data_IF_331643382108
#
_entry.id   IF_331643382108
#
_cell.length_a   1.000
_cell.length_b   1.000
_cell.length_c   1.000
_cell.angle_alpha   90.00
_cell.angle_beta   90.00
_cell.angle_gamma   90.00
#
_symmetry.space_group_name_H-M   'P 1'
#
loop_
_entity.id
_entity.type
_entity.pdbx_description
1 polymer ?
#
# COMPACT_ATOMS: atom_id res chain seq x y z
N UNK A 1 -23.94 54.58 -15.76
CA UNK A 1 -22.68 53.49 -15.45
C UNK A 1 -22.11 53.28 -14.00
N UNK A 2 -22.49 52.12 -13.15
CA UNK A 2 -22.11 51.83 -12.10
C UNK A 2 -22.11 52.40 -10.64
N UNK A 3 -22.38 52.04 -9.59
CA UNK A 3 -22.35 51.91 -8.78
C UNK A 3 -21.42 50.97 -7.89
N UNK A 4 -20.99 51.57 -6.84
CA UNK A 4 -20.19 50.52 -5.79
C UNK A 4 -20.32 48.96 -5.42
N UNK A 5 -19.41 48.55 -5.36
CA UNK A 5 -19.18 47.84 -4.38
C UNK A 5 -18.16 47.45 -3.66
N UNK A 6 -18.12 47.88 -2.34
CA UNK A 6 -17.08 47.73 -1.48
C UNK A 6 -16.18 46.76 -1.52
N UNK A 7 -14.98 46.88 -1.14
CA UNK A 7 -13.56 46.08 -0.51
C UNK A 7 -14.22 44.98 0.30
N UNK A 8 -13.87 43.93 0.31
CA UNK A 8 -13.95 42.79 1.51
C UNK A 8 -12.50 42.53 1.55
N UNK A 9 -11.85 43.02 2.33
CA UNK A 9 -10.96 42.66 3.04
C UNK A 9 -10.59 41.54 4.39
N UNK A 10 -10.15 40.35 3.75
CA UNK A 10 -9.95 38.89 4.40
C UNK A 10 -8.97 38.22 3.28
N UNK A 11 -8.29 37.70 2.36
CA UNK A 11 -7.38 36.84 2.59
C UNK A 11 -6.17 38.02 2.60
N UNK A 12 -5.52 38.07 3.66
CA UNK A 12 -3.98 38.29 4.57
C UNK A 12 -3.90 36.98 4.25
N UNK A 13 -2.90 36.71 3.19
CA UNK A 13 -1.58 35.78 3.66
C UNK A 13 -0.91 36.02 4.85
N UNK A 14 -0.82 34.97 5.55
CA UNK A 14 -0.58 34.81 6.97
C UNK A 14 0.73 33.91 6.26
N UNK A 15 1.68 35.32 6.09
CA UNK A 15 3.30 35.21 6.15
C UNK A 15 3.38 35.14 7.36
N UNK A 16 3.80 34.23 8.10
CA UNK A 16 3.98 34.43 9.54
C UNK A 16 5.77 33.52 9.56
N UNK A 17 6.47 35.10 9.90
CA UNK A 17 8.02 35.05 10.46
C UNK A 17 8.14 33.88 11.34
N UNK A 18 7.78 32.34 10.96
CA UNK A 18 8.10 31.24 12.31
C UNK A 18 9.73 31.71 11.65
N UNK A 19 10.32 31.47 12.84
CA UNK A 19 11.71 30.63 12.24
C UNK A 19 11.45 29.62 11.71
N UNK A 20 12.45 29.76 10.82
CA UNK A 20 12.69 28.54 10.20
C UNK A 20 13.20 27.69 11.02
N UNK A 21 12.63 26.92 11.74
CA UNK A 21 13.02 25.51 12.60
C UNK A 21 12.66 24.76 11.16
N UNK A 22 14.40 24.36 10.73
CA UNK A 22 14.58 23.25 9.55
C UNK A 22 13.40 21.62 10.26
N UNK A 23 12.29 22.10 9.41
CA UNK A 23 11.64 20.31 9.94
C UNK A 23 12.51 19.29 9.22
N UNK A 24 13.59 18.57 9.93
CA UNK A 24 14.44 17.08 9.44
C UNK A 24 12.98 16.42 9.12
N UNK A 25 12.81 16.45 7.91
CA UNK A 25 12.08 15.31 7.19
C UNK A 25 12.61 14.22 7.72
N UNK A 26 11.84 13.38 8.55
CA UNK A 26 13.07 12.51 9.02
C UNK A 26 12.27 10.88 7.89
N UNK A 27 13.15 11.07 7.09
CA UNK A 27 12.92 10.10 6.36
C UNK A 27 13.58 8.30 7.00
N UNK A 28 11.73 7.58 6.92
CA UNK A 28 12.40 5.94 7.33
C UNK A 28 13.49 5.26 6.87
N UNK A 29 13.84 4.82 7.13
CA UNK A 29 15.31 3.96 6.94
C UNK A 29 14.51 2.49 6.77
N UNK A 30 13.98 1.98 5.37
CA UNK A 30 13.59 0.81 5.16
C UNK A 30 14.33 -0.59 5.77
N UNK A 31 15.55 -0.48 5.60
CA UNK A 31 16.57 -1.94 6.51
C UNK A 31 15.94 -2.19 7.88
N UNK A 32 15.74 -0.94 8.77
CA UNK A 32 15.16 -1.46 9.78
C UNK A 32 13.99 -1.28 10.35
N UNK A 33 13.26 -1.59 9.65
CA UNK A 33 11.85 -2.21 9.70
C UNK A 33 11.59 -3.65 10.26
N UNK A 34 10.87 -3.64 10.95
CA UNK A 34 10.83 -4.79 12.04
C UNK A 34 9.82 -6.12 11.10
N UNK A 35 10.03 -7.75 11.56
CA UNK A 35 9.60 -8.35 10.05
C UNK A 35 8.44 -9.02 11.57
N UNK A 36 7.15 -9.50 10.78
CA UNK A 36 6.00 -9.91 11.32
C UNK A 36 5.37 -11.13 10.90
N UNK A 37 4.44 -11.65 11.82
CA UNK A 37 4.01 -12.55 10.75
C UNK A 37 2.21 -12.49 11.09
N UNK A 38 1.77 -11.73 11.50
CA UNK A 38 -0.05 -11.42 11.86
C UNK A 38 -0.48 -9.81 11.26
N UNK A 39 -1.61 -10.39 11.42
CA UNK A 39 -2.39 -8.60 11.48
C UNK A 39 -2.25 -7.97 12.41
N UNK A 40 -2.51 -8.29 13.68
CA UNK A 40 -1.64 -7.59 14.93
C UNK A 40 -0.77 -6.93 15.01
N UNK A 41 0.38 -7.89 15.04
CA UNK A 41 1.89 -7.29 14.18
C UNK A 41 2.08 -6.24 13.65
N UNK A 42 1.47 -6.29 12.90
CA UNK A 42 1.49 -5.44 11.53
C UNK A 42 0.76 -4.13 11.87
N UNK A 43 -0.22 -4.10 12.44
CA UNK A 43 -0.93 -2.76 13.29
C UNK A 43 -0.35 -2.67 14.79
N UNK A 44 0.23 -3.57 15.40
CA UNK A 44 1.30 -2.59 16.36
C UNK A 44 2.08 -2.11 16.28
N UNK A 45 3.27 -2.41 14.92
CA UNK A 45 4.61 -1.96 14.97
C UNK A 45 4.15 -0.61 13.42
N UNK A 46 2.70 -0.50 12.77
CA UNK A 46 2.67 0.61 11.76
C UNK A 46 1.30 1.61 12.48
N UNK A 47 0.91 1.19 13.71
CA UNK A 47 0.39 2.14 14.39
C UNK A 47 -0.14 2.30 15.41
N UNK A 48 0.29 1.62 16.32
CA UNK A 48 0.19 1.62 17.97
C UNK A 48 1.53 1.75 18.77
N UNK A 49 2.76 2.47 17.98
CA UNK A 49 4.17 2.96 18.66
C UNK A 49 3.74 4.15 18.46
N UNK A 50 4.22 4.81 19.52
CA UNK A 50 4.25 6.62 19.85
C UNK A 50 5.08 6.67 18.96
N UNK A 51 5.85 5.91 17.54
CA UNK A 51 6.66 6.78 16.67
C UNK A 51 6.10 5.13 15.52
N UNK A 52 5.40 5.46 14.76
CA UNK A 52 5.07 3.74 13.99
C UNK A 52 6.11 3.90 12.59
N UNK A 53 6.67 2.68 12.58
CA UNK A 53 7.45 2.38 10.96
C UNK A 53 6.18 3.00 9.87
N UNK A 54 6.94 3.26 8.88
CA UNK A 54 6.60 3.83 7.75
C UNK A 54 6.16 1.91 6.96
N UNK A 55 7.02 1.10 7.35
CA UNK A 55 6.70 -0.40 6.52
C UNK A 55 7.09 -1.58 7.77
N UNK A 56 7.03 -2.67 7.25
CA UNK A 56 7.47 -4.10 7.99
C UNK A 56 7.33 -5.01 7.08
N UNK A 57 8.47 -5.87 7.24
CA UNK A 57 8.42 -7.05 6.57
C UNK A 57 7.56 -8.20 7.21
N UNK A 58 6.67 -9.13 6.09
CA UNK A 58 6.18 -10.35 6.43
C UNK A 58 6.78 -11.66 6.33
N UNK A 59 7.07 -12.08 7.36
CA UNK A 59 7.65 -13.83 7.15
C UNK A 59 6.63 -14.52 7.09
N UNK A 60 6.71 -15.24 5.85
CA UNK A 60 6.29 -16.27 5.43
C UNK A 60 6.55 -17.71 5.87
N UNK A 61 7.80 -17.65 6.68
CA UNK A 61 8.45 -18.65 6.90
C UNK A 61 9.11 -19.88 5.68
N UNK A 62 9.27 -19.06 4.77
CA UNK A 62 9.33 -19.66 3.48
C UNK A 62 8.25 -20.52 2.80
N UNK A 63 7.31 -20.61 3.34
CA UNK A 63 5.83 -20.72 2.56
C UNK A 63 5.64 -19.94 1.50
N UNK A 64 5.25 -20.40 0.63
CA UNK A 64 3.80 -19.93 -0.69
C UNK A 64 2.92 -20.75 -1.71
N UNK A 65 1.63 -20.19 -1.89
CA UNK A 65 0.43 -20.27 -2.29
C UNK A 65 1.34 -20.89 -3.43
N UNK A 66 0.63 -22.06 -3.85
CA UNK A 66 0.01 -22.01 -5.70
C UNK A 66 -0.70 -21.53 -6.20
N UNK A 67 -0.72 -20.88 -7.62
CA UNK A 67 -1.60 -20.19 -8.11
C UNK A 67 -1.94 -20.17 -9.44
N UNK A 68 -2.64 -19.85 -9.99
CA UNK A 68 -2.49 -19.74 -11.93
C UNK A 68 -3.26 -18.31 -12.31
N UNK A 69 -2.52 -17.53 -12.62
CA UNK A 69 -2.69 -16.18 -13.50
C UNK A 69 -3.50 -16.56 -14.97
N UNK A 70 -4.06 -15.70 -15.24
CA UNK A 70 -4.71 -16.06 -16.57
C UNK A 70 -4.68 -14.83 -17.03
N UNK A 71 -4.38 -14.39 -18.38
CA UNK A 71 -4.35 -13.31 -19.37
C UNK A 71 -4.90 -14.05 -20.57
N UNK A 72 -5.97 -13.60 -21.20
CA UNK A 72 -6.68 -14.48 -22.52
C UNK A 72 -6.68 -15.76 -22.20
N UNK A 73 -5.72 -16.41 -23.09
CA UNK A 73 -6.20 -17.95 -23.25
C UNK A 73 -4.78 -18.65 -22.60
N UNK A 74 -3.90 -17.38 -22.39
CA UNK A 74 -2.24 -18.16 -21.19
C UNK A 74 -3.07 -18.43 -19.71
N UNK A 75 -2.23 -19.51 -19.45
CA UNK A 75 -2.75 -19.63 -18.04
C UNK A 75 -0.98 -20.36 -17.84
N UNK A 76 -0.54 -19.57 -16.87
CA UNK A 76 0.31 -19.45 -16.45
C UNK A 76 0.64 -20.02 -14.85
N UNK A 77 1.55 -21.10 -13.97
CA UNK A 77 1.60 -21.49 -12.76
C UNK A 77 2.23 -20.09 -12.33
N UNK A 78 2.00 -19.89 -10.96
CA UNK A 78 2.70 -18.50 -9.94
C UNK A 78 2.82 -19.37 -8.91
N UNK A 79 3.67 -18.66 -8.06
CA UNK A 79 3.43 -18.45 -6.39
C UNK A 79 3.54 -17.01 -5.79
N UNK A 80 2.45 -17.39 -4.52
CA UNK A 80 2.46 -15.96 -4.30
C UNK A 80 2.28 -16.14 -2.77
N UNK A 81 2.79 -14.72 -2.11
CA UNK A 81 2.95 -14.47 -0.86
C UNK A 81 2.86 -13.50 -0.20
N UNK A 82 2.50 -12.72 0.37
CA UNK A 82 2.53 -11.49 1.22
C UNK A 82 3.76 -11.24 1.66
N UNK A 83 4.64 -10.09 1.26
CA UNK A 83 6.24 -9.88 1.42
C UNK A 83 6.31 -8.48 2.58
N UNK A 84 5.47 -7.57 2.41
CA UNK A 84 5.48 -5.95 3.35
C UNK A 84 4.65 -5.62 3.40
N UNK A 85 4.17 -5.04 4.39
CA UNK A 85 3.25 -4.01 5.34
C UNK A 85 3.69 -2.89 5.18
N UNK A 86 2.83 -1.53 4.74
CA UNK A 86 3.37 -0.60 4.44
C UNK A 86 2.53 0.68 5.05
N UNK A 87 2.73 2.05 5.42
CA UNK A 87 1.37 2.63 5.70
C UNK A 87 1.06 3.63 4.55
N UNK A 88 0.04 4.09 3.75
CA UNK A 88 -0.12 4.71 3.09
C UNK A 88 -0.79 6.08 3.25
N UNK A 89 -0.30 7.13 3.40
CA UNK A 89 -1.30 8.41 3.57
C UNK A 89 -2.18 8.67 2.49
N UNK A 90 -3.65 8.85 2.93
CA UNK A 90 -5.16 8.86 2.89
C UNK A 90 -5.70 10.54 2.77
N UNK A 91 -5.18 10.86 3.43
CA UNK A 91 -5.64 12.79 3.63
C UNK A 91 -5.44 13.46 4.87
N UNK A 92 -5.54 14.32 5.08
CA UNK A 92 -4.98 15.00 6.10
C UNK A 92 -6.84 15.90 6.69
N UNK A 93 -6.91 15.58 7.69
CA UNK A 93 -8.30 16.67 8.51
C UNK A 93 -7.80 17.85 9.60
N UNK A 94 -8.55 18.88 9.82
CA UNK A 94 -8.86 19.75 10.80
C UNK A 94 -9.94 18.82 11.83
N UNK A 95 -9.65 18.69 12.85
CA UNK A 95 -11.02 18.37 13.70
C UNK A 95 -11.15 19.80 14.43
N UNK A 96 -12.52 20.40 14.91
CA UNK A 96 -13.12 21.08 15.73
C UNK A 96 -13.88 20.30 16.56
N UNK A 97 -13.87 20.62 17.88
CA UNK A 97 -14.45 19.55 19.42
C UNK A 97 -14.36 18.25 18.98
N UNK A 98 -15.16 17.54 20.00
CA UNK A 98 -15.19 16.32 19.82
C UNK A 98 -16.17 15.81 19.35
N UNK A 99 -16.38 14.79 18.43
CA UNK A 99 -17.20 13.98 17.60
C UNK A 99 -16.95 13.35 16.93
N UNK A 100 -18.14 12.02 16.35
CA UNK A 100 -17.65 11.36 15.37
C UNK A 100 -17.68 12.03 14.29
N UNK A 101 -16.61 11.40 13.52
CA UNK A 101 -16.68 11.59 11.75
C UNK A 101 -16.64 10.66 11.09
N UNK A 102 -17.19 10.71 10.16
CA UNK A 102 -17.01 9.30 8.99
C UNK A 102 -16.46 9.86 7.88
N UNK A 103 -14.97 9.26 7.40
CA UNK A 103 -14.04 9.26 7.29
C UNK A 103 -13.72 8.29 6.25
N UNK A 104 -13.11 8.69 4.99
CA UNK A 104 -12.89 7.70 3.48
C UNK A 104 -11.78 6.56 3.77
N UNK A 105 -12.16 5.15 3.34
CA UNK A 105 -10.83 4.55 3.13
C UNK A 105 -10.98 3.44 1.89
N UNK A 106 -10.33 2.96 1.37
CA UNK A 106 -10.01 2.48 -0.01
C UNK A 106 -9.91 0.90 0.11
N UNK A 107 -10.66 0.70 -0.66
CA UNK A 107 -11.03 -1.21 -0.73
C UNK A 107 -10.42 -1.87 -2.12
N UNK A 108 -9.78 -2.68 -2.17
CA UNK A 108 -9.41 -3.66 -3.40
C UNK A 108 -7.21 -2.87 -3.12
N UNK A 109 -7.06 -3.14 -4.85
CA UNK A 109 -5.75 -2.73 -5.04
C UNK A 109 -5.72 -1.65 -4.76
N UNK A 110 -3.64 -1.04 -4.47
CA UNK A 110 -3.46 -0.07 -4.80
C UNK A 110 -3.84 1.24 -6.01
N UNK A 111 -3.90 2.38 -5.82
CA UNK A 111 -4.01 2.97 -7.04
C UNK A 111 -2.64 2.95 -7.84
N UNK A 112 -1.45 2.73 -7.56
CA UNK A 112 -0.44 2.43 -7.91
C UNK A 112 -0.34 0.96 -8.91
N UNK A 113 -1.20 0.10 -8.67
CA UNK A 113 -1.33 -1.19 -9.40
C UNK A 113 -2.38 -0.80 -10.50
N UNK A 114 -1.48 -0.77 -11.55
CA UNK A 114 -2.45 -0.49 -13.12
C UNK A 114 -2.29 -1.97 -13.89
N UNK A 115 -3.28 -2.68 -14.11
CA UNK A 115 -3.68 -3.96 -14.81
C UNK A 115 -4.75 -3.88 -15.51
N UNK A 116 -5.20 -4.81 -16.22
CA UNK A 116 -6.24 -5.52 -17.05
C UNK A 116 -7.44 -5.63 -16.44
N UNK A 117 -8.77 -5.67 -16.40
CA UNK A 117 -9.50 -6.37 -15.23
C UNK A 117 -9.54 -7.34 -15.37
N UNK A 118 -9.40 -8.53 -16.54
CA UNK A 118 -9.10 -10.20 -16.72
C UNK A 118 -7.92 -10.31 -15.80
N UNK A 119 -6.76 -9.71 -15.83
CA UNK A 119 -5.75 -9.66 -14.73
C UNK A 119 -5.40 -9.60 -13.41
N UNK A 120 -6.47 -8.47 -12.97
CA UNK A 120 -7.06 -8.16 -11.57
C UNK A 120 -7.72 -9.45 -11.14
N UNK A 121 -8.67 -10.01 -12.04
CA UNK A 121 -9.51 -11.08 -11.62
C UNK A 121 -9.14 -12.12 -11.29
N UNK A 122 -8.21 -12.46 -12.13
CA UNK A 122 -7.01 -13.62 -12.46
C UNK A 122 -6.12 -13.66 -10.73
N UNK A 123 -5.63 -12.68 -10.90
CA UNK A 123 -4.75 -12.47 -9.17
C UNK A 123 -5.44 -12.14 -8.49
N UNK A 124 -6.74 -11.91 -8.04
CA UNK A 124 -7.47 -11.55 -6.85
C UNK A 124 -7.91 -12.73 -6.49
N UNK A 125 -8.25 -14.22 -6.76
CA UNK A 125 -8.44 -15.24 -7.02
C UNK A 125 -7.22 -15.96 -5.88
N UNK A 126 -5.95 -15.88 -6.38
CA UNK A 126 -5.29 -16.13 -5.98
C UNK A 126 -4.46 -15.68 -4.95
N UNK A 127 -4.49 -13.93 -4.84
CA UNK A 127 -5.01 -13.55 -3.27
C UNK A 127 -5.59 -14.18 -2.17
N UNK A 128 -6.96 -14.23 -2.43
CA UNK A 128 -8.01 -15.50 -1.67
C UNK A 128 -7.19 -16.45 -1.51
N UNK A 129 -6.64 -17.50 -2.04
CA UNK A 129 -5.98 -18.71 -1.54
C UNK A 129 -4.78 -18.58 -0.75
N UNK A 130 -3.45 -17.23 -1.38
CA UNK A 130 -3.12 -17.20 -0.02
C UNK A 130 -3.63 -16.45 1.40
N UNK A 131 -4.49 -15.46 1.37
CA UNK A 131 -5.19 -15.19 2.58
C UNK A 131 -5.50 -16.22 3.83
N UNK A 132 -5.79 -17.45 2.57
CA UNK A 132 -7.21 -18.77 3.46
C UNK A 132 -5.07 -19.43 4.23
N UNK A 133 -4.35 -19.20 3.61
CA UNK A 133 -3.05 -19.68 3.97
C UNK A 133 -2.26 -19.33 5.07
N UNK A 134 -1.65 -17.90 4.76
CA UNK A 134 -1.35 -17.16 6.39
C UNK A 134 -2.00 -16.25 7.16
N UNK A 135 -2.21 -16.16 8.49
CA UNK A 135 -1.98 -15.13 9.65
C UNK A 135 -2.29 -13.50 8.84
N UNK A 136 -1.66 -13.05 7.94
CA UNK A 136 -1.58 -12.05 7.65
C UNK A 136 -2.74 -11.89 6.24
N UNK A 137 -3.86 -10.98 6.37
CA UNK A 137 -4.88 -10.69 5.21
C UNK A 137 -4.77 -9.34 5.33
N UNK A 138 -5.48 -8.31 4.10
CA UNK A 138 -6.29 -8.02 3.73
C UNK A 138 -7.30 -7.07 4.67
N UNK A 139 -7.71 -8.17 5.78
CA UNK A 139 -9.23 -7.99 6.85
C UNK A 139 -10.24 -7.30 6.18
N UNK A 140 -10.54 -7.59 4.80
CA UNK A 140 -11.18 -7.20 3.88
C UNK A 140 -11.81 -8.43 3.26
N UNK A 141 -13.29 -8.88 3.30
CA UNK A 141 -14.09 -9.86 2.58
C UNK A 141 -14.40 -9.75 1.14
N UNK A 142 -13.30 -10.26 0.43
CA UNK A 142 -13.65 -10.52 -0.88
C UNK A 142 -14.30 -11.54 -1.36
N UNK A 143 -14.87 -11.03 -2.66
CA UNK A 143 -15.42 -12.88 -3.05
C UNK A 143 -14.10 -13.11 -4.02
N UNK A 144 -14.73 -14.65 -4.15
CA UNK A 144 -13.21 -15.72 -4.62
C UNK A 144 -12.39 -14.64 -6.29
N UNK A 145 -13.69 -14.06 -6.80
CA UNK A 145 -12.93 -13.79 -8.11
C UNK A 145 -13.41 -12.02 -8.32
N UNK A 146 -13.23 -11.05 -7.13
CA UNK A 146 -13.62 -9.42 -7.23
C UNK A 146 -12.78 -9.08 -6.06
N UNK A 147 -11.88 -8.50 -6.27
CA UNK A 147 -10.97 -6.95 -5.68
C UNK A 147 -11.75 -5.82 -6.14
N UNK A 148 -13.01 -5.95 -5.66
CA UNK A 148 -13.60 -4.15 -5.67
C UNK A 148 -12.90 -3.09 -5.63
N UNK A 149 -12.27 -2.37 -6.44
CA UNK A 149 -11.77 -1.14 -6.14
C UNK A 149 -12.58 -0.21 -6.10
N UNK A 150 -13.28 0.12 -4.14
CA UNK A 150 -13.65 1.58 -4.05
C UNK A 150 -13.52 2.42 -2.93
N UNK A 151 -14.03 3.13 -2.75
CA UNK A 151 -14.10 4.22 -1.71
C UNK A 151 -14.98 3.87 -0.46
N UNK A 152 -14.85 3.30 0.74
CA UNK A 152 -15.78 3.15 1.67
C UNK A 152 -15.29 3.85 3.05
N UNK A 153 -16.76 4.48 3.91
CA UNK A 153 -16.48 4.71 5.09
C UNK A 153 -16.15 4.19 5.86
N UNK A 154 -15.89 4.79 6.99
CA UNK A 154 -15.16 4.22 8.51
C UNK A 154 -15.72 5.72 9.79
N UNK A 155 -16.32 5.11 10.69
CA UNK A 155 -16.78 6.12 11.82
C UNK A 155 -15.60 6.28 12.81
N UNK A 156 -14.73 7.49 13.38
CA UNK A 156 -14.20 7.22 14.17
C UNK A 156 -14.46 9.19 15.02
N UNK A 157 -14.18 8.84 16.83
CA UNK A 157 -14.27 9.71 17.72
C UNK A 157 -12.95 10.23 17.28
N UNK A 158 -12.56 11.92 16.83
CA UNK A 158 -11.68 12.62 16.67
C UNK A 158 -11.87 13.70 18.09
N UNK A 159 -11.09 14.16 18.97
CA UNK A 159 -10.85 15.41 19.60
C UNK A 159 -10.58 16.28 18.83
N UNK A 160 -10.25 18.07 19.06
CA UNK A 160 -9.88 19.00 18.45
C UNK A 160 -8.48 18.39 18.13
N UNK A 161 -7.86 19.54 16.69
CA UNK A 161 -6.90 19.00 16.76
C UNK A 161 -6.79 18.72 15.24
N UNK A 162 -5.25 18.96 14.60
CA UNK A 162 -5.20 18.16 13.25
C UNK A 162 -4.85 16.57 12.95
N UNK A 163 -5.19 15.72 12.02
CA UNK A 163 -4.66 14.71 12.00
C UNK A 163 -4.35 14.25 10.43
N UNK A 164 -3.75 13.22 10.36
CA UNK A 164 -3.14 12.26 9.56
C UNK A 164 -3.91 11.41 9.28
N UNK A 165 -4.75 10.93 8.08
CA UNK A 165 -5.66 9.58 8.06
C UNK A 165 -4.67 8.72 7.03
N UNK A 166 -4.22 7.75 7.93
CA UNK A 166 -3.44 6.33 6.87
C UNK A 166 -4.55 5.03 7.01
N UNK A 167 -3.89 4.69 5.78
CA UNK A 167 -3.96 3.19 5.63
C UNK A 167 -3.39 1.83 5.11
N UNK A 168 -3.25 1.15 5.68
CA UNK A 168 -1.94 0.35 5.48
C UNK A 168 -2.53 -0.35 4.29
N UNK A 169 -1.56 -0.86 2.93
CA UNK A 169 -0.64 -1.98 2.17
C UNK A 169 -0.39 -3.00 2.33
N UNK A 170 -1.05 -4.14 2.25
CA UNK A 170 -0.18 -4.90 2.30
C UNK A 170 0.04 -5.62 0.94
N UNK A 171 1.58 -5.99 0.77
CA UNK A 171 2.26 -5.83 -0.39
C UNK A 171 2.08 -7.70 -0.69
N UNK A 172 1.71 -8.53 -2.10
CA UNK A 172 1.62 -9.06 -2.35
C UNK A 172 2.98 -9.91 -3.81
N UNK A 173 3.77 -10.73 -3.01
CA UNK A 173 4.95 -10.93 -4.55
C UNK A 173 4.21 -12.18 -5.22
N UNK A 174 4.13 -12.35 -6.29
CA UNK A 174 3.86 -13.18 -7.01
C UNK A 174 5.26 -13.37 -8.37
N UNK A 175 6.11 -14.55 -8.27
CA UNK A 175 7.15 -15.74 -8.30
C UNK A 175 6.19 -15.60 -9.99
N UNK A 176 6.70 -15.52 -10.93
CA UNK A 176 6.12 -15.70 -12.65
C UNK A 176 7.51 -15.48 -13.52
N UNK A 177 8.23 -17.22 -13.38
CA UNK A 177 9.55 -17.57 -13.48
C UNK A 177 9.43 -17.56 -15.59
N UNK A 178 7.91 -17.94 -15.66
CA UNK A 178 7.23 -17.78 -16.69
C UNK A 178 7.59 -16.79 -18.03
N UNK A 179 7.90 -15.40 -17.45
CA UNK A 179 8.27 -14.47 -17.71
C UNK A 179 9.50 -13.82 -18.48
N UNK A 180 10.47 -14.81 -17.98
CA UNK A 180 11.35 -15.03 -18.22
C UNK A 180 11.36 -15.00 -20.34
N UNK A 181 10.50 -15.66 -20.13
CA UNK A 181 10.18 -15.85 -21.85
C UNK A 181 9.47 -14.81 -22.70
N UNK A 182 9.70 -13.98 -23.70
CA UNK A 182 9.44 -12.73 -24.42
C UNK A 182 7.89 -13.60 -24.81
N UNK A 183 7.64 -14.07 -25.49
CA UNK A 183 6.49 -14.41 -25.98
C UNK A 183 5.67 -14.77 -25.04
N UNK A 184 6.02 -14.82 -23.34
CA UNK A 184 4.92 -15.04 -22.35
C UNK A 184 4.37 -13.29 -21.89
N UNK A 185 5.84 -12.41 -21.81
CA UNK A 185 5.84 -11.36 -21.25
C UNK A 185 5.16 -10.39 -22.53
N UNK A 186 5.12 -11.03 -24.02
CA UNK A 186 4.67 -9.99 -24.76
C UNK A 186 2.87 -9.73 -24.83
N UNK A 187 2.30 -11.01 -24.27
CA UNK A 187 0.86 -11.28 -23.95
C UNK A 187 0.60 -10.45 -22.35
N UNK A 188 0.93 -10.64 -21.85
CA UNK A 188 1.05 -9.57 -20.56
C UNK A 188 1.14 -7.60 -21.10
N UNK A 189 2.05 -7.81 -21.46
CA UNK A 189 2.11 -6.21 -22.30
C UNK A 189 1.31 -6.30 -23.21
N UNK A 190 0.53 -6.71 -23.87
CA UNK A 190 -0.11 -6.49 -24.90
C UNK A 190 -1.67 -6.25 -23.99
N UNK A 191 -2.12 -6.82 -22.82
CA UNK A 191 -3.04 -7.02 -22.35
C UNK A 191 -3.45 -6.06 -21.43
N UNK A 192 -2.21 -5.85 -20.66
CA UNK A 192 -1.84 -5.13 -19.55
C UNK A 192 -0.32 -3.96 -19.76
N UNK A 193 -0.52 -2.96 -20.69
CA UNK A 193 0.58 -2.35 -20.78
C UNK A 193 1.42 -1.54 -19.63
N UNK A 194 0.78 -1.16 -19.26
CA UNK A 194 1.43 -0.29 -17.95
C UNK A 194 1.79 -1.62 -16.27
N UNK A 195 1.69 -2.68 -16.56
CA UNK A 195 2.39 -4.08 -16.08
C UNK A 195 3.79 -3.64 -15.72
N UNK A 196 4.36 -3.68 -14.70
CA UNK A 196 5.84 -3.93 -14.02
C UNK A 196 6.28 -5.28 -13.85
N UNK A 197 6.67 -6.19 -14.45
CA UNK A 197 7.58 -6.88 -13.96
C UNK A 197 9.17 -6.83 -13.50
N UNK A 198 9.49 -7.14 -12.68
CA UNK A 198 10.71 -7.13 -11.75
C UNK A 198 11.58 -8.74 -12.01
N UNK A 199 12.78 -7.83 -12.93
CA UNK A 199 13.90 -9.24 -12.93
C UNK A 199 14.67 -9.29 -11.90
N UNK A 200 14.80 -10.16 -11.51
CA UNK A 200 16.50 -10.27 -10.35
C UNK A 200 17.58 -10.56 -11.13
N UNK A 201 18.30 -9.55 -11.10
CA UNK A 201 19.97 -9.28 -11.64
C UNK A 201 20.51 -10.38 -12.31
N UNK A 202 20.59 -10.88 -13.31
CA UNK A 202 21.18 -12.36 -13.85
C UNK A 202 20.86 -13.70 -13.19
N UNK A 203 19.39 -13.29 -12.89
CA UNK A 203 18.60 -15.07 -12.95
C UNK A 203 17.46 -15.01 -13.79
N UNK A 204 17.04 -16.21 -13.63
CA UNK A 204 15.48 -16.17 -14.33
C UNK A 204 14.16 -16.02 -13.33
N UNK A 205 14.49 -14.94 -12.19
CA UNK A 205 13.52 -15.28 -11.65
C UNK A 205 12.46 -13.73 -11.88
N UNK A 206 11.42 -14.19 -11.88
CA UNK A 206 10.61 -12.43 -12.48
C UNK A 206 9.17 -12.66 -11.19
N UNK A 207 9.09 -11.34 -10.87
CA UNK A 207 8.38 -11.14 -9.83
C UNK A 207 7.36 -9.86 -10.52
N UNK A 208 6.17 -9.82 -9.81
CA UNK A 208 4.59 -8.94 -10.07
C UNK A 208 4.67 -8.50 -8.50
N UNK A 209 4.20 -7.69 -8.26
CA UNK A 209 4.24 -7.15 -6.89
C UNK A 209 2.99 -6.32 -6.94
N UNK A 210 2.02 -6.93 -6.19
CA UNK A 210 0.39 -6.65 -6.00
C UNK A 210 0.25 -5.53 -4.79
N UNK A 211 0.27 -4.38 -4.87
CA UNK A 211 0.06 -3.94 -3.29
C UNK A 211 -1.79 -3.40 -3.49
N UNK A 212 -2.13 -3.90 -2.08
CA UNK A 212 -3.69 -3.55 -1.34
C UNK A 212 -3.96 -3.34 -0.63
N UNK A 213 -4.72 -2.67 -0.41
CA UNK A 213 -5.43 -2.00 0.60
C UNK A 213 -5.60 -3.13 1.73
N UNK A 214 -5.57 -2.72 3.21
CA UNK A 214 -6.15 -3.57 4.60
C UNK A 214 -6.98 -2.54 4.61
N UNK A 215 -8.01 -3.43 5.47
CA UNK A 215 -9.62 -2.82 6.37
C UNK A 215 -9.07 -2.70 7.34
N UNK A 216 -8.45 -1.35 7.79
CA UNK A 216 -7.53 -1.39 8.75
C UNK A 216 -6.89 -0.26 9.00
N UNK A 217 -8.07 1.04 8.50
CA UNK A 217 -7.56 2.35 8.68
C UNK A 217 -7.28 3.39 10.08
N UNK A 218 -6.35 4.09 9.94
CA UNK A 218 -6.31 4.54 11.49
C UNK A 218 -5.73 6.24 11.28
N UNK A 219 -6.01 6.95 12.56
CA UNK A 219 -5.61 8.54 12.25
C UNK A 219 -4.51 8.56 13.20
N UNK A 220 -3.34 9.06 12.97
CA UNK A 220 -2.14 9.97 13.98
C UNK A 220 -2.64 11.38 14.11
N UNK A 221 -2.45 11.76 15.35
CA UNK A 221 -2.17 13.23 15.83
C UNK A 221 -0.82 14.20 14.97
N UNK A 222 -1.24 15.39 14.46
CA UNK A 222 0.58 15.70 13.23
C UNK A 222 0.92 16.00 14.47
N UNK A 223 2.14 15.75 13.62
CA UNK A 223 3.73 15.87 14.70
C UNK A 223 4.66 15.41 13.61
N UNK A 224 5.43 16.48 13.70
CA UNK A 224 6.65 16.62 12.95
C UNK A 224 7.49 15.59 13.89
N UNK A 225 6.90 14.87 14.62
CA UNK A 225 8.08 13.64 14.91
C UNK A 225 7.95 12.13 14.24
N UNK A 226 6.68 12.37 13.59
CA UNK A 226 6.17 11.33 12.49
C UNK A 226 6.62 10.92 10.94
N UNK A 227 7.68 9.78 10.82
CA UNK A 227 7.90 9.68 9.69
C UNK A 227 7.16 9.52 8.95
N UNK A 228 8.15 10.28 7.39
CA UNK A 228 6.94 9.80 6.52
C UNK A 228 6.41 8.59 6.23
N UNK A 229 5.53 8.40 5.11
CA UNK A 229 4.72 7.15 4.67
C UNK A 229 6.20 6.42 3.51
N UNK A 230 6.95 5.81 3.60
CA UNK A 230 7.32 5.22 2.51
C UNK A 230 6.79 5.01 1.04
N UNK A 231 7.16 5.07 0.13
CA UNK A 231 6.58 5.33 -1.53
C UNK A 231 6.66 3.48 -1.99
N UNK A 232 5.69 3.08 -2.23
CA UNK A 232 5.32 1.44 -2.60
C UNK A 232 6.70 1.20 -4.15
N UNK A 233 7.16 2.35 -4.86
CA UNK A 233 8.23 1.96 -5.65
C UNK A 233 9.27 1.71 -5.11
N UNK A 234 9.86 2.61 -3.94
CA UNK A 234 10.96 2.91 -3.08
C UNK A 234 11.18 1.20 -2.10
N UNK A 235 9.87 1.07 -1.50
CA UNK A 235 9.68 -0.58 -1.17
C UNK A 235 9.68 -1.55 -2.36
N UNK A 236 9.28 -1.50 -3.03
CA UNK A 236 9.42 -2.68 -4.06
C UNK A 236 11.09 -2.83 -4.33
N UNK A 237 11.60 -1.31 -5.13
CA UNK A 237 13.00 -1.27 -5.41
C UNK A 237 13.80 -1.68 -4.17
N UNK A 238 13.52 -1.55 -3.21
CA UNK A 238 14.10 -2.08 -1.84
C UNK A 238 14.31 -3.28 -1.73
N UNK A 239 12.91 -4.13 -2.11
CA UNK A 239 12.65 -5.49 -1.86
C UNK A 239 13.42 -6.20 -3.04
N UNK A 240 13.76 -5.99 -4.15
CA UNK A 240 14.77 -6.36 -5.16
C UNK A 240 15.83 -6.54 -4.81
N UNK A 241 16.48 -5.57 -4.46
CA UNK A 241 18.25 -5.09 -4.11
C UNK A 241 18.35 -5.52 -2.86
N UNK A 242 18.50 -5.02 -2.03
CA UNK A 242 18.98 -5.01 -0.24
C UNK A 242 18.19 -5.78 0.48
N UNK A 243 16.68 -6.06 0.24
CA UNK A 243 15.61 -6.03 0.74
C UNK A 243 15.56 -8.00 0.45
N UNK A 244 15.97 -8.30 -0.46
CA UNK A 244 15.33 -9.62 -1.40
C UNK A 244 15.77 -10.74 -0.19
N UNK A 245 17.13 -10.87 0.47
CA UNK A 245 16.86 -12.29 1.16
C UNK A 245 16.08 -12.12 2.68
N UNK A 246 15.73 -11.07 2.80
CA UNK A 246 14.16 -10.96 3.46
C UNK A 246 12.94 -11.41 3.36
N UNK A 247 12.98 -11.78 1.86
CA UNK A 247 11.53 -12.52 1.77
C UNK A 247 11.95 -13.45 0.70
N UNK A 248 12.63 -13.61 -0.31
CA UNK A 248 13.18 -14.45 -1.30
C UNK A 248 12.42 -15.94 -1.56
N UNK A 249 12.81 -16.73 -0.33
CA UNK A 249 12.56 -18.04 -0.11
C UNK A 249 10.68 -18.39 -0.64
N UNK A 250 10.96 -19.22 -1.99
CA UNK A 250 9.62 -19.53 -2.52
C UNK A 250 9.39 -21.25 -2.30
#
# INVERSE_FOLDING_TARGET
MALDTAVNSQITDAVDDAQQTSVVDKSWSIPKSSTVKTNYQIDKHLKLLTNPESMVFIDSEDKSESSTISVGKLKLPVQIKPVAALRSFISSQTVVGTQEHELTKKKGYSTTFTASTSLKSSISGGIGECEASFEVTTEFSYSQNSYEEKSETWTTTLTEGSYTLYQNILLYAFKVDAAADPAIRDVFTKDSPDLTFYQRPNTQEWYLFVPTYMNSPFTISFSSDTYDPVSEDDVISYLMNNGYSKWCKF
#
